data_IF_678687054908
#
_entry.id   IF_678687054908
#
_cell.length_a   1.000
_cell.length_b   1.000
_cell.length_c   1.000
_cell.angle_alpha   90.00
_cell.angle_beta   90.00
_cell.angle_gamma   90.00
#
_symmetry.space_group_name_H-M   'P 1'
#
loop_
_entity.id
_entity.type
_entity.pdbx_description
1 polymer ?
#
# COMPACT_ATOMS: atom_id res chain seq x y z
N UNK A 1 4.63 56.85 40.12
CA UNK A 1 3.75 55.55 39.91
C UNK A 1 3.82 55.30 38.34
N UNK A 2 5.19 54.99 37.55
CA UNK A 2 5.01 53.36 36.96
C UNK A 2 3.93 53.27 35.73
N UNK A 3 4.18 53.44 34.46
CA UNK A 3 4.95 52.63 33.70
C UNK A 3 5.58 52.86 32.75
N UNK A 4 7.32 52.92 32.98
CA UNK A 4 8.06 52.50 32.03
C UNK A 4 7.79 51.13 31.15
N UNK A 5 7.48 51.27 30.05
CA UNK A 5 7.70 49.91 29.56
C UNK A 5 7.67 49.78 27.90
N UNK A 6 9.27 50.00 27.49
CA UNK A 6 9.65 49.97 26.02
C UNK A 6 8.82 48.72 25.80
N UNK A 7 8.23 49.10 24.46
CA UNK A 7 7.95 47.64 23.59
C UNK A 7 8.69 47.18 22.85
N UNK A 8 9.80 46.47 23.13
CA UNK A 8 10.65 45.53 22.95
C UNK A 8 10.11 45.01 21.21
N UNK A 9 10.58 45.34 20.41
CA UNK A 9 10.52 45.13 19.11
C UNK A 9 11.56 43.42 18.94
N UNK A 10 10.57 42.40 19.11
CA UNK A 10 11.13 41.26 19.41
C UNK A 10 11.29 41.21 17.90
N UNK A 11 12.56 40.86 16.84
CA UNK A 11 12.46 40.34 15.97
C UNK A 11 11.85 38.95 15.25
N UNK A 12 10.87 38.98 14.45
CA UNK A 12 9.70 37.54 14.11
C UNK A 12 11.48 36.78 13.49
N UNK A 13 11.94 36.27 14.17
CA UNK A 13 12.63 35.32 13.01
C UNK A 13 11.91 33.94 12.86
N UNK A 14 11.77 34.06 11.28
CA UNK A 14 10.74 32.99 10.79
C UNK A 14 11.36 31.81 11.13
N UNK A 15 10.39 31.04 11.68
CA UNK A 15 10.89 29.57 11.89
C UNK A 15 11.44 28.88 10.77
N UNK A 16 12.49 28.31 11.03
CA UNK A 16 13.02 27.47 9.77
C UNK A 16 12.85 25.95 9.39
N UNK A 17 11.14 26.34 9.01
CA UNK A 17 10.35 24.91 8.56
C UNK A 17 9.55 25.62 7.92
N UNK A 18 9.21 26.97 7.48
CA UNK A 18 7.72 27.17 6.84
C UNK A 18 8.29 27.42 5.24
N UNK A 19 9.56 27.52 4.68
CA UNK A 19 10.23 27.60 3.30
C UNK A 19 9.89 26.28 2.40
N UNK A 20 9.14 26.46 1.09
CA UNK A 20 8.51 25.62 0.56
C UNK A 20 10.59 24.94 -0.22
N UNK A 21 10.56 23.96 -0.09
CA UNK A 21 12.12 23.52 -0.67
C UNK A 21 12.18 23.88 -2.04
N UNK A 22 13.39 23.85 -2.13
CA UNK A 22 13.55 24.05 -3.83
C UNK A 22 12.78 23.28 -4.95
N UNK A 23 11.99 23.18 -6.02
CA UNK A 23 11.60 23.34 -6.94
C UNK A 23 12.26 21.45 -7.45
N UNK A 24 13.25 21.40 -7.60
CA UNK A 24 13.72 20.31 -7.59
C UNK A 24 13.36 19.10 -6.53
N UNK A 25 13.94 19.41 -5.27
CA UNK A 25 14.12 18.69 -4.30
C UNK A 25 12.51 18.26 -4.23
N UNK A 26 11.30 19.57 -4.07
CA UNK A 26 10.41 19.08 -3.63
C UNK A 26 9.23 18.20 -4.90
N UNK A 27 10.09 17.85 -6.53
CA UNK A 27 9.47 17.34 -7.49
C UNK A 27 9.85 15.80 -6.71
N UNK A 28 11.07 15.90 -6.22
CA UNK A 28 11.37 14.81 -6.26
C UNK A 28 10.68 13.89 -5.33
N UNK A 29 10.65 14.78 -4.15
CA UNK A 29 9.59 14.21 -2.97
C UNK A 29 8.35 13.67 -3.21
N UNK A 30 7.64 14.22 -4.44
CA UNK A 30 6.60 13.99 -4.79
C UNK A 30 6.48 12.85 -5.67
N UNK A 31 8.05 12.69 -6.77
CA UNK A 31 7.90 11.14 -7.75
C UNK A 31 8.22 10.54 -6.99
N UNK A 32 8.77 10.43 -5.49
CA UNK A 32 9.15 9.17 -5.24
C UNK A 32 8.26 8.70 -4.29
N UNK A 33 6.95 9.37 -3.59
CA UNK A 33 5.72 9.19 -2.82
C UNK A 33 5.02 8.16 -3.85
N UNK A 34 4.70 9.44 -5.17
CA UNK A 34 3.87 9.02 -6.05
C UNK A 34 4.30 7.22 -6.56
N UNK A 35 5.36 7.31 -6.58
CA UNK A 35 6.42 5.42 -7.51
C UNK A 35 5.90 4.91 -6.12
N UNK A 36 6.24 4.86 -4.98
CA UNK A 36 5.92 3.94 -3.73
C UNK A 36 4.29 3.67 -4.20
N UNK A 37 3.36 4.65 -4.27
CA UNK A 37 1.97 4.32 -4.07
C UNK A 37 1.06 3.90 -5.23
N UNK A 38 2.50 3.77 -6.64
CA UNK A 38 1.94 3.23 -7.70
C UNK A 38 2.09 1.79 -7.48
N UNK A 39 3.19 1.50 -7.08
CA UNK A 39 3.75 0.16 -6.22
C UNK A 39 2.64 -0.59 -5.56
N UNK A 40 2.24 -0.05 -4.63
CA UNK A 40 1.30 -0.56 -3.46
C UNK A 40 0.13 -0.35 -4.47
N UNK A 41 -0.44 0.08 -5.41
CA UNK A 41 -1.42 -0.06 -6.16
C UNK A 41 -1.65 -1.75 -6.98
N UNK A 42 -0.54 -1.58 -8.24
CA UNK A 42 0.13 -2.40 -8.62
C UNK A 42 0.32 -4.27 -7.56
N UNK A 43 0.46 -4.06 -6.84
CA UNK A 43 -0.07 -5.03 -5.81
C UNK A 43 -0.92 -5.54 -5.46
N UNK A 44 -1.25 -4.63 -4.36
CA UNK A 44 -2.97 -4.94 -4.35
C UNK A 44 -3.71 -5.26 -5.21
N UNK A 45 -3.49 -5.15 -6.86
CA UNK A 45 -4.20 -5.63 -8.17
C UNK A 45 -3.91 -7.03 -8.52
N UNK A 46 -2.52 -7.19 -8.27
CA UNK A 46 -2.24 -8.74 -8.36
C UNK A 46 -2.58 -9.36 -7.34
N UNK A 47 -2.02 -9.20 -6.14
CA UNK A 47 -2.69 -9.90 -5.06
C UNK A 47 -4.60 -10.26 -5.13
N UNK A 48 -5.42 -9.64 -5.81
CA UNK A 48 -6.39 -9.45 -6.05
C UNK A 48 -6.90 -10.46 -6.61
N UNK A 49 -6.66 -10.66 -8.21
CA UNK A 49 -6.30 -11.32 -9.47
C UNK A 49 -5.76 -12.14 -8.95
N UNK A 50 -4.40 -12.58 -8.07
CA UNK A 50 -4.32 -14.20 -7.46
C UNK A 50 -5.11 -14.79 -6.93
N UNK A 51 -6.12 -14.35 -5.71
CA UNK A 51 -7.17 -14.56 -5.17
C UNK A 51 -8.47 -15.36 -5.27
N UNK A 52 -8.93 -14.20 -6.62
CA UNK A 52 -9.93 -14.41 -7.51
C UNK A 52 -9.65 -15.94 -8.21
N UNK A 53 -8.19 -15.82 -8.84
CA UNK A 53 -7.88 -17.13 -9.59
C UNK A 53 -7.62 -18.29 -8.65
N UNK A 54 -7.23 -18.57 -7.30
CA UNK A 54 -7.04 -19.47 -6.30
C UNK A 54 -8.69 -19.84 -5.99
N UNK A 55 -9.30 -18.70 -5.79
CA UNK A 55 -10.40 -19.20 -4.79
C UNK A 55 -12.06 -19.43 -6.10
N UNK A 56 -11.84 -18.73 -7.14
CA UNK A 56 -12.79 -18.82 -7.99
C UNK A 56 -13.18 -19.18 -9.08
N UNK A 57 -11.58 -19.67 -9.91
CA UNK A 57 -11.37 -20.44 -10.64
C UNK A 57 -10.86 -19.25 -11.99
N UNK A 58 -11.25 -17.89 -12.17
CA UNK A 58 -11.30 -17.15 -12.92
C UNK A 58 -11.17 -15.69 -12.30
N UNK A 59 -10.70 -14.73 -12.52
CA UNK A 59 -10.36 -13.24 -12.64
C UNK A 59 -10.68 -12.08 -13.61
N UNK A 60 -12.24 -11.26 -13.07
CA UNK A 60 -12.96 -10.74 -14.28
C UNK A 60 -12.70 -9.28 -14.07
N UNK A 61 -12.28 -8.26 -14.81
CA UNK A 61 -12.54 -6.94 -14.72
C UNK A 61 -13.82 -6.81 -13.62
N UNK A 62 -14.67 -6.79 -13.75
CA UNK A 62 -15.86 -6.39 -13.53
C UNK A 62 -15.83 -7.07 -11.80
N UNK A 63 -15.43 -8.46 -11.43
CA UNK A 63 -15.42 -8.70 -9.98
C UNK A 63 -14.05 -7.86 -9.42
N UNK A 64 -13.01 -7.55 -9.80
CA UNK A 64 -11.85 -6.52 -9.57
C UNK A 64 -12.74 -5.27 -9.28
N UNK A 65 -13.18 -4.56 -10.30
CA UNK A 65 -13.74 -3.42 -9.87
C UNK A 65 -14.86 -2.75 -9.00
N UNK A 66 -16.06 -4.31 -8.56
CA UNK A 66 -16.47 -4.38 -7.77
C UNK A 66 -15.75 -4.58 -5.59
N UNK A 67 -14.74 -5.67 -6.36
CA UNK A 67 -14.06 -5.75 -5.22
C UNK A 67 -13.30 -4.74 -4.43
N UNK A 68 -12.50 -3.30 -5.56
CA UNK A 68 -11.72 -2.54 -5.31
C UNK A 68 -12.38 -1.21 -4.89
N UNK A 69 -13.59 -1.62 -4.72
CA UNK A 69 -14.80 -0.31 -4.67
C UNK A 69 -14.40 1.19 -6.01
N UNK A 70 -14.00 0.46 -7.09
CA UNK A 70 -13.47 1.88 -7.98
C UNK A 70 -13.87 1.44 -9.53
N UNK A 71 -14.65 2.48 -10.41
CA UNK A 71 -14.79 2.22 -11.59
C UNK A 71 -13.86 1.50 -12.69
N UNK A 72 -14.80 0.50 -13.41
CA UNK A 72 -14.37 0.04 -14.17
C UNK A 72 -13.57 0.81 -15.26
N UNK A 73 -13.75 2.13 -15.30
CA UNK A 73 -12.22 2.50 -16.60
C UNK A 73 -11.41 2.93 -15.57
N UNK A 74 -11.35 2.67 -14.34
CA UNK A 74 -9.82 2.73 -13.59
C UNK A 74 -9.52 1.42 -13.61
N UNK A 75 -10.55 0.41 -13.81
CA UNK A 75 -9.59 -0.81 -13.66
C UNK A 75 -9.29 -1.25 -14.86
N UNK A 76 -9.41 -0.95 -16.13
CA UNK A 76 -8.94 -0.80 -17.54
C UNK A 76 -8.34 -0.40 -17.87
N UNK A 77 -7.76 0.81 -16.69
CA UNK A 77 -6.42 1.54 -17.17
C UNK A 77 -5.31 0.59 -16.27
N UNK A 78 -5.74 0.05 -14.86
CA UNK A 78 -4.80 -0.40 -14.84
C UNK A 78 -4.31 -2.10 -15.05
N UNK A 79 -5.42 -2.65 -15.43
CA UNK A 79 -4.87 -3.56 -16.39
C UNK A 79 -4.20 -3.28 -17.39
N UNK A 80 -4.20 -2.04 -18.41
CA UNK A 80 -3.29 -1.90 -18.95
C UNK A 80 -1.68 -1.86 -18.79
N UNK A 81 -1.63 -1.11 -17.52
CA UNK A 81 -0.86 -0.90 -17.07
C UNK A 81 -0.20 -2.17 -16.78
N UNK A 82 -0.53 -3.20 -15.78
CA UNK A 82 0.09 -4.37 -15.58
C UNK A 82 0.24 -5.49 -16.89
N UNK A 83 -0.47 -5.48 -18.36
CA UNK A 83 0.22 -5.54 -19.14
C UNK A 83 1.30 -5.33 -19.88
N UNK A 84 1.47 -3.92 -19.06
CA UNK A 84 2.79 -3.32 -19.53
C UNK A 84 4.01 -4.06 -18.78
N UNK A 85 3.32 -4.28 -17.55
CA UNK A 85 5.01 -4.62 -16.66
C UNK A 85 5.09 -5.96 -16.71
N UNK A 86 4.43 -6.37 -17.97
CA UNK A 86 4.28 -8.20 -17.93
C UNK A 86 3.81 -8.90 -16.84
N UNK A 87 3.15 -8.62 -16.18
CA UNK A 87 2.90 -8.92 -14.50
C UNK A 87 1.70 -9.83 -14.79
N UNK A 88 0.48 -9.23 -16.34
CA UNK A 88 -1.13 -9.95 -16.33
C UNK A 88 -0.78 -10.32 -17.79
N UNK A 89 -1.59 -11.22 -18.16
CA UNK A 89 -2.11 -11.45 -19.51
C UNK A 89 -3.56 -11.19 -19.86
N UNK A 90 -3.70 -10.65 -20.69
CA UNK A 90 -5.31 -10.20 -20.75
C UNK A 90 -5.75 -10.20 -22.60
N UNK A 91 -7.34 -11.21 -22.83
CA UNK A 91 -8.01 -11.06 -24.00
C UNK A 91 -9.06 -10.42 -23.70
N UNK A 92 -9.37 -9.30 -24.67
CA UNK A 92 -10.80 -8.42 -24.67
C UNK A 92 -12.12 -9.91 -24.16
N UNK A 93 -12.57 -8.75 -23.15
CA UNK A 93 -13.58 -10.04 -22.76
C UNK A 93 -13.22 -11.09 -22.22
N UNK A 94 -12.40 -11.60 -21.42
CA UNK A 94 -12.29 -12.46 -21.09
C UNK A 94 -11.23 -12.68 -19.63
N UNK A 95 -11.25 -13.80 -19.20
CA UNK A 95 -10.53 -13.87 -17.77
C UNK A 95 -9.09 -13.35 -18.19
N UNK A 96 -8.91 -12.75 -16.69
CA UNK A 96 -6.99 -12.11 -16.58
C UNK A 96 -6.58 -13.39 -15.78
N UNK A 97 -5.06 -13.54 -16.14
CA UNK A 97 -4.43 -14.92 -15.97
C UNK A 97 -3.29 -13.44 -15.04
N UNK A 98 -2.42 -13.98 -14.45
CA UNK A 98 -1.29 -13.87 -13.67
C UNK A 98 -0.09 -14.28 -14.72
N UNK A 99 0.86 -13.27 -15.04
CA UNK A 99 2.28 -14.22 -15.61
C UNK A 99 3.18 -14.87 -14.79
N UNK A 100 4.03 -15.66 -14.97
CA UNK A 100 5.00 -15.77 -13.58
C UNK A 100 5.71 -14.74 -12.82
N UNK A 101 5.68 -13.67 -13.46
CA UNK A 101 6.29 -12.46 -11.98
C UNK A 101 4.94 -12.01 -11.56
N UNK A 102 4.11 -11.96 -12.60
CA UNK A 102 2.65 -11.67 -11.64
C UNK A 102 2.21 -12.24 -10.34
N UNK A 103 2.68 -13.79 -10.62
CA UNK A 103 2.31 -14.63 -9.73
C UNK A 103 3.09 -14.36 -8.72
N UNK A 104 4.01 -14.36 -8.92
CA UNK A 104 5.25 -13.93 -7.81
C UNK A 104 5.67 -13.20 -6.73
N UNK A 105 4.78 -12.14 -6.95
CA UNK A 105 4.31 -10.81 -6.98
C UNK A 105 3.05 -10.89 -6.14
N UNK A 106 1.99 -11.35 -6.34
CA UNK A 106 0.99 -11.68 -5.35
C UNK A 106 1.54 -12.74 -4.40
N UNK A 107 2.08 -13.73 -4.55
CA UNK A 107 2.36 -14.90 -3.23
C UNK A 107 3.41 -13.85 -2.40
N UNK A 108 4.27 -13.18 -2.50
CA UNK A 108 5.11 -12.04 -1.84
C UNK A 108 4.68 -10.76 -1.10
N UNK A 109 3.03 -10.28 -1.73
CA UNK A 109 1.95 -9.34 -1.45
C UNK A 109 1.65 -10.04 -0.12
N UNK A 110 0.92 -11.32 -0.68
CA UNK A 110 -0.11 -11.79 0.19
C UNK A 110 0.45 -13.02 1.50
N UNK A 111 2.03 -13.25 1.39
CA UNK A 111 2.80 -13.36 2.58
C UNK A 111 2.92 -12.47 3.29
N UNK A 112 3.46 -10.98 3.01
CA UNK A 112 3.05 -9.77 4.28
C UNK A 112 2.06 -9.82 4.11
N UNK A 113 0.75 -9.45 4.06
CA UNK A 113 -0.68 -9.57 4.67
C UNK A 113 -0.69 -11.01 5.50
N UNK A 114 -0.36 -11.82 5.40
CA UNK A 114 -0.46 -13.07 6.13
C UNK A 114 0.27 -12.88 7.26
N UNK A 115 1.27 -12.06 7.16
CA UNK A 115 2.40 -12.61 8.75
C UNK A 115 1.77 -11.23 9.54
N UNK A 116 1.37 -10.02 8.71
CA UNK A 116 0.50 -8.70 9.79
C UNK A 116 -0.72 -9.67 10.42
N UNK A 117 -1.42 -9.58 9.82
CA UNK A 117 -2.57 -10.28 10.04
C UNK A 117 -2.33 -11.14 11.18
N UNK A 118 -1.44 -12.06 11.11
CA UNK A 118 -1.33 -13.49 12.28
C UNK A 118 -0.86 -12.83 13.44
N UNK A 119 -0.13 -11.77 13.39
CA UNK A 119 0.54 -10.89 14.53
C UNK A 119 -0.59 -9.78 15.33
N UNK A 120 -1.24 -9.55 14.48
CA UNK A 120 -2.48 -8.26 14.74
C UNK A 120 -3.42 -9.26 15.49
N UNK A 121 -3.98 -10.36 15.24
CA UNK A 121 -4.80 -11.31 16.09
C UNK A 121 -3.84 -11.94 17.18
N UNK A 122 -2.28 -12.17 17.04
CA UNK A 122 -1.79 -12.83 18.29
C UNK A 122 -1.68 -11.97 19.41
N UNK A 123 -1.87 -10.77 19.00
CA UNK A 123 -2.16 -9.20 19.75
C UNK A 123 -3.52 -9.29 20.40
N UNK A 124 -4.53 -10.14 19.97
CA UNK A 124 -5.88 -10.47 20.50
C UNK A 124 -6.86 -8.90 19.51
N UNK A 125 -6.07 -8.54 18.59
CA UNK A 125 -7.14 -7.47 17.64
C UNK A 125 -8.21 -8.41 16.90
N UNK A 126 -9.79 -8.00 17.22
CA UNK A 126 -10.60 -8.18 16.50
C UNK A 126 -9.92 -8.61 15.43
N UNK A 127 -10.70 -10.05 14.49
CA UNK A 127 -10.42 -10.04 13.25
C UNK A 127 -11.23 -9.35 12.04
N UNK A 128 -12.27 -8.86 12.40
CA UNK A 128 -12.53 -7.29 11.30
C UNK A 128 -11.51 -6.45 11.07
N UNK A 129 -10.76 -6.05 12.20
CA UNK A 129 -10.18 -4.75 12.69
C UNK A 129 -8.49 -4.94 12.06
N UNK A 130 -8.54 -6.49 12.48
CA UNK A 130 -6.80 -6.84 11.75
C UNK A 130 -6.86 -7.27 10.17
N UNK A 131 -7.91 -7.28 9.61
CA UNK A 131 -7.48 -7.46 8.11
C UNK A 131 -7.75 -5.84 7.49
N UNK A 132 -8.56 -5.57 8.27
CA UNK A 132 -8.49 -3.83 7.76
C UNK A 132 -7.21 -3.25 7.75
N UNK A 133 -6.65 -3.44 9.15
CA UNK A 133 -5.30 -2.74 9.68
C UNK A 133 -3.85 -3.61 8.73
N UNK A 134 -4.47 -5.10 8.45
CA UNK A 134 -3.10 -5.54 7.95
C UNK A 134 -2.75 -4.61 6.33
N UNK A 135 -4.16 -5.02 5.60
CA UNK A 135 -4.22 -4.25 4.19
C UNK A 135 -3.25 -3.19 4.46
N UNK A 136 -3.69 -2.61 5.27
CA UNK A 136 -3.18 -0.93 5.17
C UNK A 136 -1.21 -0.65 5.63
N UNK A 137 -0.71 -1.65 6.07
CA UNK A 137 0.01 -1.78 7.06
C UNK A 137 1.68 -2.74 6.34
N UNK A 138 0.89 -3.82 5.44
CA UNK A 138 1.71 -4.91 5.09
C UNK A 138 2.83 -3.62 3.56
N UNK A 139 2.39 -2.97 3.51
CA UNK A 139 2.90 -1.76 2.57
C UNK A 139 3.89 -1.18 3.43
N UNK A 140 4.22 -0.87 4.45
CA UNK A 140 4.37 -0.02 4.75
C UNK A 140 5.23 -0.73 5.86
N UNK A 141 5.65 -1.69 6.17
CA UNK A 141 6.53 -2.15 6.97
C UNK A 141 7.41 -2.93 6.30
N UNK A 142 8.69 -2.55 7.63
CA UNK A 142 9.98 -2.93 6.47
C UNK A 142 9.87 -4.44 6.68
N UNK A 143 11.00 -5.23 5.94
CA UNK A 143 11.40 -6.56 5.85
C UNK A 143 11.77 -6.75 7.44
N UNK A 144 12.41 -5.90 8.36
CA UNK A 144 12.84 -6.59 9.76
C UNK A 144 11.54 -6.38 10.49
N UNK A 145 10.91 -5.62 10.53
CA UNK A 145 9.60 -5.50 11.17
C UNK A 145 8.67 -6.64 11.08
N UNK A 146 8.35 -7.08 9.30
CA UNK A 146 7.69 -8.44 9.23
C UNK A 146 8.31 -9.28 9.83
N UNK A 147 9.52 -9.42 9.49
CA UNK A 147 10.21 -10.77 10.24
C UNK A 147 10.11 -10.66 12.10
N UNK A 148 10.36 -9.63 12.60
CA UNK A 148 9.47 -10.05 13.74
C UNK A 148 8.38 -9.93 14.42
N UNK A 149 7.42 -9.49 13.71
CA UNK A 149 6.15 -9.53 13.46
C UNK A 149 5.93 -11.29 13.22
N UNK A 150 6.46 -11.72 12.71
CA UNK A 150 6.58 -13.37 12.25
C UNK A 150 7.38 -14.13 13.28
N UNK A 151 8.54 -13.69 13.95
CA UNK A 151 8.86 -14.76 15.02
C UNK A 151 8.13 -14.83 16.21
N UNK A 152 7.09 -13.28 16.56
CA UNK A 152 6.59 -12.65 17.93
C UNK A 152 5.63 -14.20 17.90
N UNK A 153 4.86 -14.19 16.28
CA UNK A 153 3.86 -14.69 16.68
C UNK A 153 4.28 -16.61 16.59
N UNK A 154 4.81 -16.62 15.95
CA UNK A 154 5.38 -18.10 16.26
C UNK A 154 5.88 -18.47 17.46
N UNK A 155 6.34 -17.83 18.00
CA UNK A 155 6.50 -17.91 19.87
C UNK A 155 5.35 -18.11 20.67
N UNK A 156 3.98 -17.46 20.28
CA UNK A 156 2.90 -17.52 21.23
C UNK A 156 2.08 -18.79 20.56
N UNK A 157 2.20 -19.56 19.33
CA UNK A 157 1.35 -20.73 19.12
C UNK A 157 2.21 -21.80 19.76
N UNK A 158 3.45 -22.02 20.69
CA UNK A 158 3.93 -22.93 21.28
C UNK A 158 3.50 -22.93 22.58
#
# INVERSE_FOLDING_TARGET
>A
MTDDNPRISLPTASIPGDALPPVEQHAQQYATVRNAHETELIEDYVELIGDLLKHRGEARAADIANRMAVSQATVSKMIRRLNELELVTSKPYRSLFLTEAGQKMAETSRARHDIVLHFLRALGVNDATARIDAEGMEHHVSDETLATMQRFTEQQLR
#
